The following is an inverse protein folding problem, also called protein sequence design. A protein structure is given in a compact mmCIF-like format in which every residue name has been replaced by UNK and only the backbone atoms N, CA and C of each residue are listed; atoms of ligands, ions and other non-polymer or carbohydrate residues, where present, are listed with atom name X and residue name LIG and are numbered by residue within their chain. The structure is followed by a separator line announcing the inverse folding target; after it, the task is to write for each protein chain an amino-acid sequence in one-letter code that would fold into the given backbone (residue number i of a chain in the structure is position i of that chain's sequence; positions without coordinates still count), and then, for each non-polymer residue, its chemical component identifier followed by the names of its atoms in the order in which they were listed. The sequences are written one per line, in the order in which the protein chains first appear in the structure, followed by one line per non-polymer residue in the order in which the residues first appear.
data_IF_533056079827
#
_entry.id   IF_533056079827
#
_cell.length_a   1.000
_cell.length_b   1.000
_cell.length_c   1.000
_cell.angle_alpha   90.00
_cell.angle_beta   90.00
_cell.angle_gamma   90.00
#
_symmetry.space_group_name_H-M   'P 1'
#
loop_
_entity.id
_entity.type
_entity.pdbx_description
1 polymer ?
#
# COMPACT_ATOMS: atom_id res chain seq x y z
N UNK A 1 -14.44 -10.52 4.74
CA UNK A 1 -13.09 -9.57 5.25
C UNK A 1 -13.14 -9.48 6.59
N UNK A 2 -11.45 -9.54 6.83
CA UNK A 2 -11.16 -9.27 7.83
C UNK A 2 -11.78 -8.33 8.83
N UNK A 3 -11.75 -8.37 10.27
CA UNK A 3 -11.82 -7.21 10.81
C UNK A 3 -10.84 -6.04 11.26
N UNK A 4 -11.00 -4.79 11.09
CA UNK A 4 -9.49 -3.41 10.85
C UNK A 4 -9.80 -3.15 12.43
N UNK A 5 -8.43 -3.44 13.29
CA UNK A 5 -8.28 -2.37 14.49
C UNK A 5 -7.53 -1.85 14.91
N UNK A 6 -7.86 -0.08 15.21
CA UNK A 6 -6.75 0.53 15.83
C UNK A 6 -5.92 0.21 17.04
N UNK A 7 -5.09 0.01 16.69
CA UNK A 7 -4.89 -0.72 18.51
C UNK A 7 -4.02 0.52 19.16
N UNK A 8 -4.86 1.49 19.54
CA UNK A 8 -5.15 2.80 20.55
C UNK A 8 -4.95 2.26 22.05
N UNK A 9 -4.98 2.80 22.73
CA UNK A 9 -4.96 2.47 24.52
C UNK A 9 -6.10 2.02 25.06
N UNK A 10 -7.11 1.86 23.90
CA UNK A 10 -8.43 1.24 24.48
C UNK A 10 -8.09 -0.41 23.85
N UNK A 11 -7.46 -0.55 23.17
CA UNK A 11 -7.32 -1.89 22.21
C UNK A 11 -6.75 -3.36 23.39
N UNK A 12 -7.58 -4.05 23.36
CA UNK A 12 -7.04 -5.13 24.30
C UNK A 12 -6.07 -5.91 24.01
N UNK A 13 -4.88 -5.64 24.16
CA UNK A 13 -3.66 -6.35 24.08
C UNK A 13 -3.70 -7.89 23.51
N UNK A 14 -4.58 -8.27 24.69
CA UNK A 14 -5.07 -9.92 25.00
C UNK A 14 -5.33 -10.59 23.63
N UNK A 15 -5.92 -9.78 22.60
CA UNK A 15 -6.21 -10.14 21.18
C UNK A 15 -4.94 -11.00 20.46
N UNK A 16 -4.07 -10.66 20.69
CA UNK A 16 -2.48 -11.45 20.71
C UNK A 16 -2.29 -12.70 20.87
N UNK A 17 -2.54 -13.23 22.08
CA UNK A 17 -2.48 -14.45 22.68
C UNK A 17 -2.64 -15.12 21.64
N UNK A 18 -1.97 -16.23 21.72
CA UNK A 18 -2.16 -17.35 20.43
C UNK A 18 -1.94 -17.24 19.35
N UNK A 19 -2.08 -15.62 18.71
CA UNK A 19 -2.34 -15.61 17.59
C UNK A 19 -0.89 -15.91 16.62
N UNK A 20 -0.88 -16.09 15.37
CA UNK A 20 0.03 -16.07 14.62
C UNK A 20 0.33 -14.83 13.70
N UNK A 21 1.17 -13.84 14.06
CA UNK A 21 0.97 -12.46 13.43
C UNK A 21 2.32 -12.30 12.59
N UNK A 22 1.73 -11.99 11.13
CA UNK A 22 2.83 -10.81 10.16
C UNK A 22 2.92 -9.29 9.94
N UNK A 23 4.27 -8.78 10.49
CA UNK A 23 4.00 -7.90 10.75
C UNK A 23 5.30 -7.11 9.56
N UNK A 24 4.26 -6.00 9.49
CA UNK A 24 5.63 -5.41 8.17
C UNK A 24 4.05 -3.78 8.11
N UNK A 25 5.02 -2.90 7.19
CA UNK A 25 4.47 -1.36 6.52
C UNK A 25 3.38 -1.90 5.56
N UNK A 26 3.21 -2.86 4.47
CA UNK A 26 2.60 -3.83 3.54
C UNK A 26 2.30 -2.67 2.34
N UNK A 27 3.26 -1.55 2.34
CA UNK A 27 3.20 -0.69 1.23
C UNK A 27 3.31 -1.37 0.17
N UNK A 28 1.76 -1.23 -0.84
CA UNK A 28 1.81 -1.88 -2.10
C UNK A 28 0.93 -3.14 -1.93
N UNK A 29 0.84 -3.81 -0.56
CA UNK A 29 0.22 -5.35 -0.53
C UNK A 29 1.01 -6.28 -1.52
N UNK A 30 2.58 -6.37 -2.09
CA UNK A 30 2.73 -7.09 -3.13
C UNK A 30 2.83 -8.78 -3.10
N UNK A 31 3.29 -9.01 -3.60
CA UNK A 31 3.40 -10.79 -3.73
C UNK A 31 4.33 -10.52 -2.78
N UNK A 32 5.29 -9.95 -2.19
CA UNK A 32 5.80 -10.54 -1.33
C UNK A 32 5.65 -10.45 0.09
N UNK A 33 4.29 -9.44 0.26
CA UNK A 33 4.18 -8.99 1.32
C UNK A 33 2.81 -9.95 1.79
N UNK A 34 2.05 -10.56 0.45
CA UNK A 34 1.06 -11.76 0.27
C UNK A 34 1.75 -13.22 0.66
N UNK A 35 3.15 -13.50 0.62
CA UNK A 35 3.59 -14.55 0.84
C UNK A 35 4.16 -14.78 2.69
N UNK A 36 4.42 -13.68 2.91
CA UNK A 36 4.74 -12.99 4.53
C UNK A 36 3.35 -13.72 5.44
N UNK A 37 2.23 -12.93 5.01
CA UNK A 37 0.68 -13.17 5.37
C UNK A 37 0.48 -14.66 5.16
N UNK A 38 0.74 -15.53 4.13
CA UNK A 38 0.25 -16.56 4.20
C UNK A 38 0.68 -17.17 4.62
N UNK A 39 2.24 -17.34 4.91
CA UNK A 39 3.56 -17.88 6.11
C UNK A 39 2.63 -17.84 7.70
N UNK A 40 2.12 -16.47 7.93
CA UNK A 40 0.95 -16.55 9.19
C UNK A 40 -0.33 -17.09 9.16
N UNK A 41 -0.95 -16.96 8.32
CA UNK A 41 -2.36 -17.55 7.99
C UNK A 41 -1.81 -19.35 7.95
N UNK A 42 -1.12 -20.13 7.78
CA UNK A 42 -0.68 -21.27 7.44
C UNK A 42 -0.69 -21.80 9.01
N UNK A 43 0.57 -21.25 9.63
CA UNK A 43 0.91 -20.96 11.02
C UNK A 43 -0.33 -21.06 11.52
N UNK A 44 -1.04 -19.95 11.68
CA UNK A 44 -2.09 -20.19 12.57
C UNK A 44 -3.54 -21.12 12.55
N UNK A 45 -3.54 -21.87 10.87
CA UNK A 45 -3.97 -22.82 11.28
C UNK A 45 -3.50 -23.93 11.68
N UNK A 46 -2.24 -24.79 11.86
CA UNK A 46 -1.88 -25.67 11.94
C UNK A 46 -1.45 -25.68 14.07
N UNK A 47 -1.76 -24.39 14.30
CA UNK A 47 -1.42 -24.38 15.57
C UNK A 47 -3.02 -23.72 16.23
N UNK A 48 -4.21 -24.15 15.23
CA UNK A 48 -5.59 -23.60 15.66
C UNK A 48 -5.55 -22.05 16.10
N UNK A 49 -5.04 -21.45 16.16
CA UNK A 49 -4.43 -19.69 16.64
C UNK A 49 -5.20 -19.00 15.21
N UNK A 50 -5.07 -17.56 15.79
CA UNK A 50 -5.69 -16.11 14.69
C UNK A 50 -4.35 -15.97 13.79
N UNK A 51 -5.52 -16.02 12.76
CA UNK A 51 -3.73 -14.96 11.97
C UNK A 51 -3.91 -13.81 11.61
N UNK A 52 -2.87 -13.04 11.92
CA UNK A 52 -3.01 -11.16 12.28
C UNK A 52 -2.15 -10.38 11.12
N UNK A 53 -2.72 -9.69 10.69
CA UNK A 53 -1.50 -8.72 9.70
C UNK A 53 -0.89 -7.98 10.56
N UNK A 54 -0.33 -7.45 11.06
CA UNK A 54 -0.08 -6.56 12.14
C UNK A 54 0.89 -5.04 11.63
N UNK A 55 0.90 -3.79 11.26
CA UNK A 55 0.75 -2.84 10.77
C UNK A 55 0.82 -1.46 11.50
N UNK A 56 1.10 -0.71 10.73
CA UNK A 56 0.67 0.75 11.64
C UNK A 56 -0.05 1.69 10.26
N UNK A 57 -0.89 2.17 11.32
CA UNK A 57 -1.93 3.36 10.90
C UNK A 57 -1.36 4.44 9.63
N UNK A 58 -0.53 4.79 9.61
CA UNK A 58 0.60 5.47 8.46
C UNK A 58 2.12 4.47 8.26
N UNK A 59 2.33 5.10 7.22
CA UNK A 59 3.59 4.66 6.85
C UNK A 59 4.62 5.41 7.75
N UNK A 60 5.26 4.52 8.31
CA UNK A 60 6.86 5.30 8.99
C UNK A 60 7.31 6.17 8.42
N UNK A 61 7.51 5.89 7.22
CA UNK A 61 8.48 7.65 6.42
C UNK A 61 7.35 8.47 5.76
N UNK A 62 6.24 8.48 6.34
CA UNK A 62 5.62 9.90 6.13
C UNK A 62 6.02 11.02 7.38
N UNK A 63 5.96 10.31 8.48
CA UNK A 63 6.45 11.32 9.55
C UNK A 63 8.01 11.76 9.54
N UNK A 64 8.39 10.92 8.81
CA UNK A 64 10.23 11.27 8.49
C UNK A 64 10.64 11.89 6.86
N UNK A 65 9.77 11.77 6.17
CA UNK A 65 10.19 11.82 5.05
C UNK A 65 9.22 11.79 3.62
N UNK A 66 7.96 12.89 4.23
CA UNK A 66 6.52 12.94 3.98
C UNK A 66 7.07 13.89 2.09
N UNK A 67 7.66 14.17 1.90
CA UNK A 67 8.00 15.14 0.76
C UNK A 67 8.66 14.42 -0.18
N UNK A 68 9.32 13.33 0.22
CA UNK A 68 9.83 12.12 -0.49
C UNK A 68 9.50 10.72 -0.66
N UNK A 69 8.46 10.37 -0.19
CA UNK A 69 7.69 9.44 -0.02
C UNK A 69 6.75 9.26 -0.99
N UNK A 70 6.85 8.53 -1.92
CA UNK A 70 5.68 8.66 -2.81
C UNK A 70 4.80 7.02 -2.66
N UNK A 71 3.91 6.76 -1.84
CA UNK A 71 3.25 5.62 -1.87
C UNK A 71 3.09 5.09 -2.58
N UNK A 72 2.59 3.18 -2.81
CA UNK A 72 1.83 2.48 -3.95
C UNK A 72 0.24 2.84 -3.78
N UNK A 73 -0.10 2.85 -2.10
CA UNK A 73 -1.04 3.18 -2.15
C UNK A 73 -1.60 4.15 -0.94
N UNK A 74 -2.82 4.74 -0.56
CA UNK A 74 -3.19 5.27 1.07
C UNK A 74 -3.20 4.53 2.11
N UNK A 75 -3.20 4.73 3.11
CA UNK A 75 -2.74 3.98 4.22
C UNK A 75 -4.38 3.22 4.47
N UNK A 76 -5.69 3.98 4.52
CA UNK A 76 -6.51 3.34 3.93
C UNK A 76 -7.16 2.34 3.19
N UNK A 77 -6.50 2.59 2.02
CA UNK A 77 -6.65 1.37 0.74
C UNK A 77 -5.97 0.21 1.20
N UNK A 78 -4.49 0.50 1.81
CA UNK A 78 -3.59 -0.68 2.33
C UNK A 78 -4.46 -1.33 3.09
N UNK A 79 -4.99 -0.82 4.76
CA UNK A 79 -6.03 -1.81 5.24
C UNK A 79 -6.73 -2.23 4.88
N UNK A 80 -7.86 -1.76 4.02
CA UNK A 80 -8.87 -2.37 3.10
C UNK A 80 -7.96 -3.67 2.91
N UNK A 81 -7.06 -3.63 2.13
CA UNK A 81 -6.64 -5.12 0.95
C UNK A 81 -6.06 -5.80 2.06
N UNK A 82 -5.00 -5.75 3.20
CA UNK A 82 -4.93 -6.52 4.12
C UNK A 82 -6.26 -7.02 4.45
N UNK A 83 -7.15 -6.83 4.87
CA UNK A 83 -8.22 -7.52 5.01
C UNK A 83 -9.23 -8.00 4.17
N UNK A 84 -9.06 -8.35 3.00
CA UNK A 84 -9.03 -9.03 1.82
C UNK A 84 -8.28 -10.04 1.34
N UNK A 85 -6.85 -10.07 2.25
CA UNK A 85 -5.69 -10.95 2.02
C UNK A 85 -6.42 -12.33 2.39
N UNK A 86 -7.29 -12.32 3.05
CA UNK A 86 -7.59 -13.90 4.09
C UNK A 86 -7.69 -13.99 5.39
N UNK A 87 -6.25 -13.07 6.16
CA UNK A 87 -6.29 -13.14 7.60
C UNK A 87 -7.29 -12.64 8.48
N UNK A 88 -7.39 -13.49 9.56
CA UNK A 88 -8.19 -12.74 10.36
C UNK A 88 -9.02 -11.93 10.86
N UNK A 89 -7.83 -11.01 11.33
CA UNK A 89 -7.34 -9.32 11.60
C UNK A 89 -6.45 -8.50 10.91
N UNK A 90 -6.98 -7.41 10.92
CA UNK A 90 -5.94 -6.57 10.53
C UNK A 90 -5.84 -5.29 11.81
N UNK A 91 -4.66 -5.58 12.30
CA UNK A 91 -4.31 -4.64 13.36
C UNK A 91 -3.20 -3.65 13.55
N UNK A 92 -3.87 -2.31 13.33
CA UNK A 92 -3.14 -0.69 12.98
C UNK A 92 -2.62 -0.33 14.10
N UNK A 93 -1.20 -0.65 14.45
CA UNK A 93 -0.34 0.49 15.38
C UNK A 93 -0.36 2.04 15.08
N UNK A 94 -0.80 2.70 16.35
CA UNK A 94 -0.66 4.25 15.84
C UNK A 94 1.06 4.46 16.02
N UNK A 95 1.42 5.50 14.87
CA UNK A 95 2.56 5.26 14.46
C UNK A 95 2.62 7.23 14.76
N UNK A 96 3.12 7.32 16.40
CA UNK A 96 3.54 8.52 16.53
C UNK A 96 4.71 8.93 16.55
N UNK A 97 5.22 10.58 17.38
CA UNK A 97 6.72 10.56 17.14
C UNK A 97 6.91 10.15 18.57
N UNK A 98 5.83 9.37 19.48
CA UNK A 98 6.60 9.24 20.89
C UNK A 98 6.67 7.82 20.85
N UNK A 99 6.03 6.89 19.64
CA UNK A 99 5.97 5.50 19.82
C UNK A 99 7.19 5.23 18.64
N UNK A 100 7.76 6.46 17.89
CA UNK A 100 9.47 6.37 16.44
C UNK A 100 10.40 6.39 18.09
N UNK A 101 10.25 7.24 19.05
CA UNK A 101 11.77 7.36 19.58
C UNK A 101 11.62 6.48 20.81
N UNK A 102 10.55 4.69 21.03
CA UNK A 102 10.89 4.45 21.62
C UNK A 102 12.01 3.57 21.26
N UNK A 103 13.03 2.94 22.52
CA UNK A 103 13.94 1.93 22.37
C UNK A 103 13.34 0.62 21.75
N UNK A 104 13.98 -0.37 21.23
CA UNK A 104 13.62 -1.55 20.73
C UNK A 104 12.74 -2.23 21.50
N UNK A 105 13.32 -2.34 22.73
CA UNK A 105 12.10 -3.45 24.10
C UNK A 105 11.32 -2.56 24.29
N UNK A 106 11.07 -1.35 24.35
CA UNK A 106 10.21 -0.35 24.95
C UNK A 106 9.14 -0.35 23.02
N UNK A 107 9.41 -0.84 21.80
CA UNK A 107 8.78 -1.10 21.00
C UNK A 107 7.22 -1.82 20.92
N UNK A 108 8.14 -2.75 21.62
CA UNK A 108 7.96 -4.69 21.88
C UNK A 108 6.76 -4.51 22.95
N UNK A 109 7.45 -4.01 23.56
CA UNK A 109 6.59 -3.93 24.93
C UNK A 109 5.09 -2.53 24.42
N UNK A 110 5.20 -1.98 23.95
CA UNK A 110 4.16 -1.06 23.41
C UNK A 110 2.89 -1.71 22.36
N UNK A 111 3.65 -2.36 21.24
CA UNK A 111 3.47 -3.50 20.79
C UNK A 111 2.60 -4.61 21.03
N UNK A 112 2.94 -5.43 21.87
CA UNK A 112 2.14 -6.52 22.37
C UNK A 112 1.60 -6.55 23.67
N UNK A 113 2.30 -5.45 24.67
CA UNK A 113 1.74 -5.05 26.06
C UNK A 113 1.93 -6.33 26.87
N UNK A 114 0.57 -7.21 27.38
CA UNK A 114 0.94 -8.46 27.96
C UNK A 114 0.04 -9.12 27.13
N UNK A 115 -0.05 -8.87 25.70
CA UNK A 115 -0.35 -10.11 24.64
C UNK A 115 0.29 -10.77 23.72
N UNK A 116 1.39 -11.18 23.97
CA UNK A 116 2.26 -11.88 22.91
C UNK A 116 1.96 -12.87 22.28
N UNK A 117 1.67 -12.64 21.01
CA UNK A 117 1.87 -13.85 20.14
C UNK A 117 2.31 -15.22 20.23
N UNK A 118 1.96 -16.16 19.66
CA UNK A 118 2.57 -17.36 19.70
C UNK A 118 3.74 -17.32 18.79
N UNK A 119 3.15 -16.91 17.67
CA UNK A 119 3.85 -16.76 16.52
C UNK A 119 4.55 -15.45 15.77
N UNK A 120 5.24 -14.82 15.45
CA UNK A 120 5.23 -13.76 14.77
C UNK A 120 6.58 -13.58 13.61
N UNK A 121 5.84 -13.60 12.21
CA UNK A 121 6.50 -13.74 10.73
C UNK A 121 6.76 -12.14 10.41
N UNK A 122 8.24 -12.44 10.28
CA UNK A 122 9.19 -10.74 10.00
C UNK A 122 10.09 -11.09 8.37
N UNK A 123 10.19 -10.20 7.65
CA UNK A 123 11.13 -10.29 6.70
C UNK A 123 12.76 -10.08 7.63
N UNK A 124 13.64 -10.88 6.88
CA UNK A 124 15.09 -10.89 7.69
C UNK A 124 15.61 -9.57 7.73
N UNK A 125 14.91 -8.63 7.02
CA UNK A 125 15.73 -7.50 7.20
C UNK A 125 15.15 -6.43 7.85
N UNK A 126 13.64 -7.21 8.94
CA UNK A 126 13.25 -6.04 9.60
C UNK A 126 13.88 -5.79 10.93
N UNK A 127 13.43 -4.38 11.10
CA UNK A 127 13.82 -3.23 11.74
C UNK A 127 12.70 -3.10 12.76
N UNK A 128 13.36 -2.35 13.66
CA UNK A 128 12.27 -1.57 14.99
C UNK A 128 12.93 -0.76 15.62
N UNK A 129 12.08 0.07 16.21
CA UNK A 129 12.44 0.92 17.02
C UNK A 129 12.90 2.13 16.81
N UNK A 130 13.97 2.87 17.66
CA UNK A 130 13.83 4.53 17.62
C UNK A 130 15.55 4.15 16.61
N UNK A 131 15.60 4.67 15.11
CA UNK A 131 16.82 5.15 14.44
C UNK A 131 16.77 3.50 14.20
N UNK A 132 15.80 2.48 13.82
CA UNK A 132 16.21 1.27 13.01
C UNK A 132 16.94 0.22 14.21
N UNK A 133 17.30 0.32 15.73
CA UNK A 133 18.06 -0.15 16.07
C UNK A 133 18.11 -1.34 16.37
N UNK A 134 16.72 -2.26 16.38
CA UNK A 134 16.91 -3.33 17.16
C UNK A 134 16.43 -4.09 15.17
N UNK A 135 16.54 -5.47 15.54
CA UNK A 135 16.87 -6.43 14.39
C UNK A 135 16.15 -7.68 14.18
N UNK A 136 16.44 -8.52 13.46
CA UNK A 136 16.00 -9.89 13.95
C UNK A 136 16.35 -10.87 14.75
N UNK A 137 17.83 -10.36 15.37
CA UNK A 137 18.74 -11.26 16.34
C UNK A 137 18.27 -10.48 17.64
N UNK A 138 18.42 -9.05 18.05
CA UNK A 138 17.21 -8.43 19.10
C UNK A 138 15.65 -9.23 19.35
N UNK A 139 14.82 -9.16 18.22
CA UNK A 139 13.46 -9.52 17.93
C UNK A 139 13.64 -10.97 18.79
N UNK A 140 14.33 -11.81 18.47
CA UNK A 140 14.82 -13.36 18.85
C UNK A 140 14.63 -13.41 20.46
N UNK A 141 16.03 -12.61 21.24
CA UNK A 141 16.12 -12.75 22.48
C UNK A 141 15.30 -12.11 23.13
N UNK A 142 14.75 -10.86 22.82
CA UNK A 142 13.28 -10.45 23.65
C UNK A 142 12.47 -11.79 23.24
N UNK A 143 11.88 -12.24 22.39
CA UNK A 143 10.77 -13.57 22.22
C UNK A 143 11.26 -14.60 22.74
N UNK A 144 12.28 -15.43 22.94
CA UNK A 144 12.41 -16.24 23.79
C UNK A 144 12.25 -16.32 24.96
N UNK A 145 12.31 -14.86 25.83
CA UNK A 145 11.96 -14.99 27.76
C UNK A 145 10.34 -14.09 27.37
N UNK A 146 9.71 -14.39 26.26
CA UNK A 146 8.17 -13.82 26.33
C UNK A 146 7.60 -15.11 25.95
N UNK A 147 7.74 -16.62 25.23
CA UNK A 147 7.12 -17.48 24.62
C UNK A 147 6.51 -17.60 23.28
N UNK A 148 7.36 -16.34 22.52
CA UNK A 148 7.16 -16.20 21.21
C UNK A 148 8.26 -16.82 20.23
N UNK A 149 7.49 -17.19 18.98
CA UNK A 149 8.33 -17.90 18.13
C UNK A 149 8.59 -16.98 16.94
N UNK A 150 9.69 -16.51 16.63
CA UNK A 150 10.24 -15.94 15.81
C UNK A 150 10.71 -16.40 14.05
N UNK A 151 9.80 -16.12 13.42
CA UNK A 151 9.64 -16.56 11.64
C UNK A 151 9.80 -15.54 11.54
N UNK A 152 11.69 -15.56 10.90
CA UNK A 152 12.00 -14.52 9.40
C UNK A 152 12.36 -15.39 8.48
N UNK A 153 11.53 -14.54 7.56
CA UNK A 153 11.73 -14.79 6.32
C UNK A 153 12.69 -14.37 5.02
N UNK A 154 13.28 -14.97 4.33
CA UNK A 154 13.98 -14.24 3.20
C UNK A 154 12.66 -13.49 2.20
N UNK A 155 13.07 -12.47 1.82
CA UNK A 155 12.66 -11.93 0.99
C UNK A 155 12.06 -12.65 -0.55
N UNK A 156 10.85 -12.71 -1.15
CA UNK A 156 10.44 -13.29 -1.95
C UNK A 156 10.85 -12.67 -3.22
N UNK A 157 11.90 -13.45 -4.03
CA UNK A 157 12.37 -13.33 -5.25
C UNK A 157 11.75 -12.99 -6.61
N UNK A 158 12.28 -12.47 -7.86
CA UNK A 158 11.11 -12.34 -8.90
C UNK A 158 12.24 -11.92 -9.87
N UNK A 159 12.77 -12.52 -11.28
CA UNK A 159 13.81 -12.26 -12.04
C UNK A 159 15.14 -12.21 -11.22
N UNK A 160 15.54 -12.58 -9.98
CA UNK A 160 16.59 -12.48 -9.41
C UNK A 160 17.34 -11.77 -8.26
N UNK A 161 15.70 -10.31 -8.24
CA UNK A 161 15.72 -9.60 -7.45
C UNK A 161 14.35 -9.31 -6.29
N UNK A 162 14.98 -8.82 -5.24
CA UNK A 162 14.01 -9.13 -4.40
C UNK A 162 12.29 -8.11 -4.85
N UNK A 163 11.16 -8.82 -4.18
CA UNK A 163 9.94 -8.24 -4.28
C UNK A 163 9.92 -7.10 -3.48
N UNK A 164 10.21 -5.71 -3.92
CA UNK A 164 10.29 -4.48 -2.70
C UNK A 164 9.00 -3.18 -3.13
N UNK A 165 8.37 -2.80 -1.94
CA UNK A 165 7.67 -1.33 -2.69
C UNK A 165 8.62 -0.37 -3.56
N UNK A 166 10.15 -0.51 -2.67
CA UNK A 166 11.06 0.47 -3.86
C UNK A 166 11.33 0.39 -5.29
N UNK A 167 11.53 -1.49 -5.20
CA UNK A 167 11.27 -1.67 -6.97
C UNK A 167 10.24 -1.86 -7.57
N UNK A 168 9.00 -1.56 -6.82
CA UNK A 168 8.12 -1.25 -7.58
C UNK A 168 7.23 0.30 -7.69
N UNK A 169 7.70 0.92 -7.10
CA UNK A 169 7.95 2.38 -7.56
C UNK A 169 8.96 2.84 -8.99
N UNK A 170 9.84 2.62 -8.98
CA UNK A 170 10.84 2.14 -9.99
C UNK A 170 10.63 1.99 -11.26
N UNK A 171 9.82 0.80 -11.32
CA UNK A 171 9.09 0.14 -12.25
C UNK A 171 7.93 1.57 -12.59
N UNK A 172 7.60 1.79 -11.98
CA UNK A 172 6.07 2.46 -12.49
C UNK A 172 7.00 3.54 -12.70
N UNK A 173 7.87 4.49 -12.65
CA UNK A 173 8.31 5.73 -12.73
C UNK A 173 9.17 5.59 -13.90
N UNK A 174 9.83 4.18 -14.52
CA UNK A 174 10.07 3.89 -15.41
C UNK A 174 10.03 3.96 -16.56
N UNK A 175 8.14 3.69 -16.42
CA UNK A 175 7.04 3.49 -17.67
C UNK A 175 7.00 1.84 -17.75
N UNK A 176 7.50 1.00 -17.02
CA UNK A 176 7.23 -0.64 -16.85
C UNK A 176 6.42 -1.29 -15.95
N UNK A 177 4.65 -0.82 -16.66
CA UNK A 177 3.76 -0.85 -16.00
C UNK A 177 3.54 -2.85 -15.72
N UNK A 178 4.03 -3.51 -16.99
CA UNK A 178 3.63 -4.55 -16.75
C UNK A 178 4.28 -5.51 -16.06
N UNK A 179 5.44 -5.28 -15.40
CA UNK A 179 6.58 -6.02 -14.70
C UNK A 179 6.04 -5.56 -13.43
N UNK A 180 5.79 -4.06 -12.92
CA UNK A 180 4.98 -3.53 -11.32
C UNK A 180 3.43 -4.27 -11.60
N UNK A 181 3.32 -4.22 -12.46
CA UNK A 181 1.57 -5.23 -11.95
C UNK A 181 2.20 -6.54 -11.42
N UNK A 182 3.09 -7.17 -12.42
CA UNK A 182 3.73 -8.65 -12.11
C UNK A 182 4.04 -8.57 -11.08
N UNK A 183 4.88 -8.05 -9.82
CA UNK A 183 5.07 -8.04 -8.98
C UNK A 183 4.29 -7.60 -8.01
N UNK A 184 3.21 -6.84 -8.17
CA UNK A 184 2.03 -6.30 -7.57
C UNK A 184 0.83 -7.43 -7.24
N UNK A 185 0.80 -8.43 -8.13
CA UNK A 185 -0.13 -9.66 -8.42
C UNK A 185 -1.49 -9.13 -8.87
N UNK A 186 -1.22 -7.74 -8.99
CA UNK A 186 -2.63 -7.20 -9.72
C UNK A 186 -2.13 -5.78 -10.50
N UNK A 187 -3.13 -5.52 -11.33
CA UNK A 187 -3.13 -3.75 -11.90
C UNK A 187 -2.45 -3.11 -10.46
N UNK A 188 -1.54 -2.15 -11.24
CA UNK A 188 -1.53 -0.78 -10.60
C UNK A 188 -2.93 -0.02 -10.48
N UNK A 189 -3.31 0.57 -9.47
CA UNK A 189 -4.20 2.08 -9.41
C UNK A 189 -3.95 2.84 -8.45
N UNK A 190 -4.70 3.89 -8.88
CA UNK A 190 -4.88 5.36 -8.73
C UNK A 190 -6.44 5.61 -8.21
N UNK A 191 -7.11 6.18 -7.09
CA UNK A 191 -7.89 6.71 -6.66
C UNK A 191 -7.86 8.30 -6.38
N UNK A 192 -9.21 8.93 -6.72
CA UNK A 192 -9.54 10.40 -6.30
C UNK A 192 -10.68 10.78 -6.29
N UNK A 193 -10.73 12.20 -5.90
CA UNK A 193 -12.23 12.57 -6.57
C UNK A 193 -12.26 12.88 -7.65
N UNK A 194 -13.13 13.16 -8.57
CA UNK A 194 -13.19 13.27 -9.78
C UNK A 194 -13.49 14.97 -9.66
N UNK A 195 -12.99 15.48 -10.37
CA UNK A 195 -12.74 17.37 -10.77
C UNK A 195 -13.03 17.75 -12.00
N UNK A 196 -14.04 18.80 -12.70
CA UNK A 196 -14.08 19.19 -13.73
C UNK A 196 -12.78 19.80 -14.09
N UNK A 197 -12.49 19.37 -15.30
CA UNK A 197 -11.69 19.67 -16.71
C UNK A 197 -11.38 20.86 -16.74
N UNK A 198 -10.56 21.20 -17.65
CA UNK A 198 -10.17 22.56 -18.75
C UNK A 198 -11.26 22.35 -20.13
N UNK A 199 -12.15 21.41 -20.13
CA UNK A 199 -13.13 21.37 -21.12
C UNK A 199 -12.79 21.23 -22.17
N UNK A 200 -11.43 21.63 -23.14
CA UNK A 200 -10.89 21.41 -23.66
C UNK A 200 -10.96 19.91 -25.04
N UNK A 201 -11.52 19.04 -24.64
CA UNK A 201 -11.81 17.93 -25.56
C UNK A 201 -13.29 17.63 -25.55
N UNK A 202 -14.26 18.73 -24.84
CA UNK A 202 -15.36 19.00 -24.82
C UNK A 202 -16.13 18.93 -25.88
N UNK A 203 -15.69 20.02 -26.56
CA UNK A 203 -15.78 20.52 -28.36
C UNK A 203 -15.37 19.15 -29.14
N UNK A 204 -14.67 18.28 -29.15
CA UNK A 204 -14.17 17.41 -29.72
C UNK A 204 -15.08 15.81 -29.29
N UNK A 205 -15.91 15.75 -28.66
CA UNK A 205 -16.85 14.76 -28.05
C UNK A 205 -16.50 14.03 -27.17
N UNK A 206 -14.90 14.31 -26.27
CA UNK A 206 -13.77 13.61 -25.29
C UNK A 206 -14.51 14.29 -24.56
N UNK A 207 -15.22 13.46 -23.76
CA UNK A 207 -15.53 14.35 -22.35
C UNK A 207 -14.06 13.54 -21.64
N UNK A 208 -13.59 14.43 -20.64
CA UNK A 208 -12.57 13.51 -19.59
C UNK A 208 -12.63 13.67 -18.22
N UNK A 209 -12.90 12.97 -17.33
CA UNK A 209 -12.51 13.34 -15.70
C UNK A 209 -11.59 13.55 -15.50
N UNK A 210 -11.18 14.66 -14.53
CA UNK A 210 -9.47 15.12 -14.07
C UNK A 210 -9.53 13.92 -12.31
N UNK A 211 -8.93 13.08 -12.18
CA UNK A 211 -8.84 12.57 -11.12
C UNK A 211 -7.81 13.62 -10.27
N UNK A 212 -8.24 13.88 -9.16
CA UNK A 212 -7.49 14.48 -8.20
C UNK A 212 -6.66 13.13 -7.59
N UNK A 213 -5.19 13.48 -7.54
CA UNK A 213 -4.63 12.23 -7.14
C UNK A 213 -3.71 12.67 -6.09
N UNK A 214 -3.95 11.80 -4.54
CA UNK A 214 -3.16 12.69 -3.42
C UNK A 214 -1.24 12.92 -3.91
N UNK A 215 -1.09 14.07 -3.30
CA UNK A 215 0.37 14.03 -3.42
C UNK A 215 1.15 13.14 -2.86
N UNK A 216 0.93 11.84 -2.02
CA UNK A 216 1.83 10.91 -1.92
C UNK A 216 1.70 9.66 -2.26
N UNK A 217 0.92 9.63 -3.07
CA UNK A 217 0.67 8.53 -4.67
C UNK A 217 1.66 8.62 -5.12
N UNK A 218 2.35 7.38 -5.67
CA UNK A 218 3.77 7.57 -6.51
C UNK A 218 3.16 7.24 -8.08
N UNK A 219 3.19 8.59 -8.89
CA UNK A 219 2.94 8.89 -10.42
C UNK A 219 3.55 7.96 -10.66
N UNK A 220 2.43 7.21 -12.22
CA UNK A 220 3.22 6.93 -13.00
C UNK A 220 4.15 7.40 -14.28
N UNK A 221 5.40 7.24 -15.14
CA UNK A 221 5.71 7.84 -16.03
C UNK A 221 4.59 8.66 -16.46
N UNK A 222 4.99 9.62 -17.59
CA UNK A 222 3.95 10.28 -18.07
C UNK A 222 3.83 9.64 -19.64
N UNK A 223 2.42 9.45 -20.13
CA UNK A 223 1.49 8.79 -21.22
C UNK A 223 0.57 8.46 -21.15
N UNK A 224 -0.28 7.71 -22.42
CA UNK A 224 -1.33 7.40 -22.26
C UNK A 224 -1.31 5.72 -21.98
N UNK A 225 -2.41 5.15 -21.10
CA UNK A 225 -2.64 4.26 -20.49
C UNK A 225 -3.67 3.72 -21.12
N UNK A 226 -4.39 2.33 -21.23
CA UNK A 226 -5.55 1.64 -21.04
C UNK A 226 -5.54 1.14 -19.49
N UNK A 227 -6.81 1.17 -19.29
CA UNK A 227 -7.30 1.52 -18.01
C UNK A 227 -8.84 0.49 -18.26
N UNK A 228 -8.93 0.84 -16.47
CA UNK A 228 -10.45 0.61 -16.35
C UNK A 228 -10.57 1.50 -15.09
N UNK A 229 -11.70 2.23 -15.72
CA UNK A 229 -12.39 3.39 -14.17
C UNK A 229 -13.54 2.34 -13.56
N UNK A 230 -13.49 2.44 -12.35
CA UNK A 230 -14.88 2.17 -11.61
C UNK A 230 -15.46 3.37 -11.00
N UNK A 231 -16.53 3.24 -11.28
CA UNK A 231 -18.14 4.15 -11.50
C UNK A 231 -19.16 3.25 -11.03
N UNK A 232 -19.85 3.86 -9.51
CA UNK A 232 -20.86 3.69 -8.89
C UNK A 232 -20.85 1.63 -9.29
N UNK A 233 -19.75 0.96 -8.55
CA UNK A 233 -19.81 -0.04 -8.34
C UNK A 233 -19.77 -1.00 -9.91
N UNK A 234 -19.72 -0.17 -10.87
CA UNK A 234 -19.36 -0.90 -12.47
C UNK A 234 -18.07 -0.58 -12.91
N UNK A 235 -17.38 -1.17 -13.82
CA UNK A 235 -16.27 -1.15 -14.31
C UNK A 235 -15.77 -0.98 -15.52
N UNK A 236 -15.47 0.54 -16.12
CA UNK A 236 -15.66 0.43 -17.67
C UNK A 236 -14.29 0.52 -18.21
N UNK A 237 -14.00 0.42 -19.50
CA UNK A 237 -13.05 0.69 -20.38
C UNK A 237 -12.56 1.69 -20.28
N UNK A 238 -11.00 2.52 -20.11
CA UNK A 238 -10.75 3.61 -20.09
C UNK A 238 -9.56 4.38 -20.60
N UNK A 239 -9.30 5.18 -20.95
CA UNK A 239 -8.34 5.76 -22.10
C UNK A 239 -8.01 6.60 -20.83
N UNK A 240 -6.01 6.90 -20.09
CA UNK A 240 -5.95 7.49 -19.03
C UNK A 240 -4.44 8.86 -19.96
N UNK A 241 -4.65 9.99 -19.22
CA UNK A 241 -3.64 10.26 -19.51
C UNK A 241 -2.96 10.62 -18.56
N UNK A 242 -1.93 10.50 -18.23
CA UNK A 242 -0.87 11.33 -17.06
C UNK A 242 0.30 11.76 -17.52
N UNK A 243 0.54 12.86 -16.85
CA UNK A 243 1.31 13.68 -17.31
C UNK A 243 1.44 14.87 -16.15
N UNK A 244 2.38 15.64 -16.37
CA UNK A 244 2.72 16.74 -15.61
C UNK A 244 2.47 18.10 -16.50
N UNK A 245 1.04 18.74 -15.78
CA UNK A 245 0.47 20.26 -16.33
C UNK A 245 1.84 20.96 -16.48
N UNK A 246 2.25 21.27 -18.37
CA UNK A 246 3.07 22.29 -18.68
C UNK A 246 2.78 23.27 -18.41
N UNK A 247 2.12 24.21 -17.40
CA UNK A 247 1.59 25.41 -17.53
C UNK A 247 1.79 26.05 -15.92
N UNK A 248 1.78 25.24 -14.90
CA UNK A 248 2.40 26.16 -13.57
C UNK A 248 3.76 25.95 -13.19
N UNK A 249 4.73 26.71 -13.39
CA UNK A 249 6.32 26.17 -13.21
C UNK A 249 6.50 26.23 -11.63
N UNK A 250 5.97 26.03 -10.87
CA UNK A 250 5.54 26.39 -9.01
C UNK A 250 4.89 25.27 -8.69
N UNK A 251 3.79 24.08 -8.66
CA UNK A 251 3.72 23.04 -8.56
C UNK A 251 3.55 21.82 -9.37
N UNK A 252 4.83 20.94 -9.28
CA UNK A 252 4.54 20.02 -10.91
C UNK A 252 3.71 18.75 -9.74
N UNK A 253 2.26 18.89 -9.81
CA UNK A 253 1.11 17.78 -9.55
C UNK A 253 1.15 17.17 -10.76
N UNK A 254 0.98 15.80 -10.89
CA UNK A 254 1.03 15.04 -12.13
C UNK A 254 -0.91 15.12 -12.14
N UNK A 255 -1.25 15.47 -13.51
CA UNK A 255 -2.83 15.17 -13.64
C UNK A 255 -2.68 13.50 -14.13
N UNK A 256 -4.04 13.20 -13.79
CA UNK A 256 -4.66 12.04 -14.82
C UNK A 256 -6.03 12.19 -15.40
N UNK A 257 -5.84 12.38 -16.73
CA UNK A 257 -7.12 12.90 -16.91
C UNK A 257 -7.73 11.21 -17.61
N UNK A 258 -9.31 11.03 -17.34
CA UNK A 258 -9.56 9.79 -17.32
C UNK A 258 -11.09 9.90 -18.43
N UNK A 259 -10.85 9.14 -19.63
CA UNK A 259 -11.62 9.22 -20.78
C UNK A 259 -12.14 7.97 -20.45
N UNK A 260 -13.65 7.89 -20.41
CA UNK A 260 -13.92 6.93 -19.88
C UNK A 260 -15.12 6.18 -20.90
N UNK A 261 -14.94 5.37 -21.60
CA UNK A 261 -15.41 4.55 -23.14
C UNK A 261 -16.69 4.47 -22.74
N UNK A 262 -17.59 4.82 -23.39
CA UNK A 262 -19.04 4.19 -23.51
C UNK A 262 -19.67 4.80 -22.10
N UNK A 263 -19.44 5.82 -21.97
CA UNK A 263 -20.09 6.14 -20.44
C UNK A 263 -20.14 7.63 -20.83
N UNK A 264 -21.73 8.07 -20.49
CA UNK A 264 -22.08 9.26 -20.33
C UNK A 264 -23.13 9.62 -19.22
N UNK A 265 -22.42 10.00 -18.40
CA UNK A 265 -23.32 10.54 -16.82
C UNK A 265 -22.10 11.57 -16.34
N UNK A 266 -22.30 12.42 -15.32
CA UNK A 266 -21.94 13.41 -14.08
C UNK A 266 -21.34 12.25 -12.93
N UNK A 267 -20.31 12.29 -12.90
CA UNK A 267 -19.36 11.96 -11.56
C UNK A 267 -18.33 12.78 -11.03
N UNK A 268 -18.93 14.02 -11.35
CA UNK A 268 -17.86 15.39 -10.55
C UNK A 268 -18.61 15.01 -9.32
N UNK A 269 -16.89 15.64 -8.50
CA UNK A 269 -17.19 14.79 -7.28
C UNK A 269 -17.04 13.26 -6.08
N UNK A 270 -17.37 12.65 -7.11
CA UNK A 270 -17.59 11.28 -6.86
C UNK A 270 -15.98 10.58 -6.73
N UNK A 271 -15.81 9.36 -6.15
CA UNK A 271 -14.80 8.64 -5.99
C UNK A 271 -14.84 7.67 -6.55
N UNK A 272 -13.60 7.90 -7.55
CA UNK A 272 -12.93 6.95 -8.83
C UNK A 272 -12.02 6.17 -8.33
N UNK A 273 -12.10 5.04 -8.79
CA UNK A 273 -10.63 4.42 -8.56
C UNK A 273 -10.49 3.91 -10.09
N UNK A 274 -8.68 4.17 -10.76
CA UNK A 274 -8.39 4.11 -12.09
C UNK A 274 -7.63 2.53 -11.99
N UNK A 275 -7.89 1.54 -12.85
CA UNK A 275 -6.52 0.23 -12.69
C UNK A 275 -5.96 0.33 -14.14
N UNK A 276 -4.60 0.42 -14.01
CA UNK A 276 -3.64 0.76 -14.87
C UNK A 276 -3.24 -1.01 -15.73
N UNK A 277 -3.84 -1.22 -16.85
CA UNK A 277 -3.34 -2.27 -17.27
C UNK A 277 -2.75 -2.50 -18.36
N UNK A 278 -2.07 -1.23 -19.08
CA UNK A 278 -0.88 -0.77 -20.18
C UNK A 278 -1.03 0.52 -20.78
N UNK A 279 0.57 0.58 -20.83
CA UNK A 279 1.18 1.66 -21.21
C UNK A 279 0.94 1.86 -22.90
N UNK A 280 0.37 2.60 -23.01
CA UNK A 280 0.25 2.67 -24.78
C UNK A 280 1.11 3.44 -25.23
N UNK A 281 1.04 4.90 -25.66
CA UNK A 281 2.41 5.54 -25.74
C UNK A 281 2.68 6.48 -25.19
N UNK A 282 3.61 7.29 -25.87
CA UNK A 282 3.95 8.77 -24.53
C UNK A 282 2.68 9.56 -25.08
N UNK A 283 2.68 10.67 -24.85
CA UNK A 283 2.07 12.16 -24.83
C UNK A 283 2.54 12.58 -26.42
N UNK A 284 1.90 12.71 -26.75
CA UNK A 284 2.02 13.62 -27.96
C UNK A 284 0.54 15.15 -28.05
N UNK A 285 1.42 16.39 -28.29
CA UNK A 285 0.66 17.78 -28.51
C UNK A 285 0.32 17.04 -30.40
N UNK A 286 -1.00 16.86 -30.50
CA UNK A 286 -1.96 17.39 -31.42
C UNK A 286 -1.67 19.05 -32.10
N UNK A 287 -1.11 19.04 -33.44
CA UNK A 287 -1.17 20.23 -33.83
C UNK A 287 -2.78 20.56 -34.39
#
# INVERSE_FOLDING_TARGET
MAQIFKADETFDRGYFQGASCAFGVFDGVHRGHRFLLSCAQDTARENGGKSIALTFDIDPDEMFHAQRLRKLMSNEERLEMLAQTGVDAVVALPFTREFAASSPEEFLVRTFGTGVPAHLHVGFDFHFGAKAAGAVPELRTWADGHGMQVHAHDLKSEDGAPITATRIRLLLADGKLDEANHLLGRPYFMTGIVRPGRGEGADMGIRTANLEVPDQMRPLSDGVYGAYAHVDGKRYKAAVNVGVAATFADRATATCEVHILDFDGDIYGQYMKVEFMKWLRPMRAFD
#
